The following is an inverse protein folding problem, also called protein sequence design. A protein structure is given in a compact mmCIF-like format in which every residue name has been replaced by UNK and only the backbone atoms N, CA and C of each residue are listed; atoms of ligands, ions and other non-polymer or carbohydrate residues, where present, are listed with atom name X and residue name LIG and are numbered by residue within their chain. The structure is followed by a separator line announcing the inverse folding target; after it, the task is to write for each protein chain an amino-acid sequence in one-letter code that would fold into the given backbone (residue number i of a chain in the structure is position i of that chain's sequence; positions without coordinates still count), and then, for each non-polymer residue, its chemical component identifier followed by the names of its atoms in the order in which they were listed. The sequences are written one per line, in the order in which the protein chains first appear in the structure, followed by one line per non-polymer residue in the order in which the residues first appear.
data_IF_345985430690
#
_entry.id   IF_345985430690
#
_cell.length_a   1.000
_cell.length_b   1.000
_cell.length_c   1.000
_cell.angle_alpha   90.00
_cell.angle_beta   90.00
_cell.angle_gamma   90.00
#
_symmetry.space_group_name_H-M   'P 1'
#
loop_
_entity.id
_entity.type
_entity.pdbx_description
1 polymer ?
#
# COMPACT_ATOMS: atom_id res chain seq x y z
N UNK A 1 34.10 78.33 -30.98
CA UNK A 1 33.94 78.07 -30.16
C UNK A 1 32.49 77.14 -29.88
N UNK A 2 32.95 75.78 -29.56
CA UNK A 2 32.16 74.90 -29.35
C UNK A 2 31.85 74.07 -27.86
N UNK A 3 30.70 74.81 -27.66
CA UNK A 3 30.27 74.00 -26.78
C UNK A 3 29.57 72.37 -26.74
N UNK A 4 30.25 71.35 -26.24
CA UNK A 4 29.83 69.94 -26.32
C UNK A 4 29.15 69.87 -25.55
N UNK A 5 27.43 69.49 -25.83
CA UNK A 5 26.60 69.45 -25.08
C UNK A 5 26.81 67.53 -24.81
N UNK A 6 26.82 67.47 -23.27
CA UNK A 6 26.99 66.20 -22.72
C UNK A 6 25.48 65.82 -22.77
N UNK A 7 25.31 64.41 -23.92
CA UNK A 7 24.28 63.73 -23.34
C UNK A 7 23.86 62.53 -21.64
N UNK A 8 23.37 63.11 -20.93
CA UNK A 8 23.39 62.51 -19.79
C UNK A 8 22.38 61.10 -20.08
N UNK A 9 23.55 60.27 -19.91
CA UNK A 9 22.82 59.10 -19.93
C UNK A 9 22.25 58.53 -18.83
N UNK A 10 20.40 58.93 -18.35
CA UNK A 10 19.77 58.44 -17.41
C UNK A 10 19.89 57.07 -17.47
N UNK A 11 20.54 55.74 -16.52
CA UNK A 11 20.74 54.88 -16.17
C UNK A 11 19.38 54.58 -15.61
N UNK A 12 17.99 54.12 -16.91
CA UNK A 12 17.61 53.50 -15.64
C UNK A 12 17.48 52.42 -14.90
N UNK A 13 17.55 52.37 -13.97
CA UNK A 13 17.18 51.50 -12.48
C UNK A 13 16.26 50.82 -13.20
N UNK A 14 16.58 49.25 -13.46
CA UNK A 14 15.87 48.33 -13.90
C UNK A 14 15.04 47.81 -12.63
N UNK A 15 14.13 48.20 -12.42
CA UNK A 15 13.23 48.14 -11.37
C UNK A 15 12.45 46.63 -11.63
N UNK A 16 12.77 46.06 -10.69
CA UNK A 16 12.70 44.22 -11.24
C UNK A 16 11.39 44.18 -11.37
N UNK A 17 10.33 44.81 -11.79
CA UNK A 17 9.48 44.39 -12.52
C UNK A 17 8.93 43.06 -13.46
N UNK A 18 8.97 42.02 -13.44
CA UNK A 18 8.82 41.02 -14.21
C UNK A 18 7.91 41.11 -15.44
N UNK A 19 8.19 41.42 -16.36
CA UNK A 19 7.37 41.74 -17.59
C UNK A 19 6.80 40.62 -17.86
N UNK A 20 5.48 40.59 -17.63
CA UNK A 20 4.55 39.33 -18.27
C UNK A 20 4.75 38.92 -19.31
N UNK A 21 4.67 40.18 -20.13
CA UNK A 21 4.22 39.75 -21.88
C UNK A 21 5.64 39.61 -22.55
N UNK A 22 6.66 40.15 -21.42
CA UNK A 22 8.46 39.25 -22.10
C UNK A 22 8.30 38.47 -22.16
N UNK A 23 8.01 37.73 -20.60
CA UNK A 23 7.81 36.27 -20.57
C UNK A 23 7.10 35.00 -21.33
N UNK A 24 5.93 35.77 -21.95
CA UNK A 24 4.95 35.47 -22.22
C UNK A 24 5.74 34.96 -24.07
N UNK A 25 6.06 36.04 -24.57
CA UNK A 25 6.70 35.75 -25.77
C UNK A 25 8.45 35.28 -25.68
N UNK A 26 9.17 34.96 -24.50
CA UNK A 26 10.28 33.71 -24.56
C UNK A 26 9.57 32.73 -24.97
N UNK A 27 8.15 32.35 -24.10
CA UNK A 27 7.33 30.90 -23.37
C UNK A 27 6.54 30.79 -25.05
N UNK A 28 6.71 31.61 -25.88
CA UNK A 28 5.82 31.42 -27.54
C UNK A 28 7.05 31.40 -28.28
N UNK A 29 8.64 31.60 -28.40
CA UNK A 29 9.31 31.37 -29.07
C UNK A 29 9.58 30.13 -28.64
N UNK A 30 9.72 29.64 -27.57
CA UNK A 30 10.53 27.99 -27.59
C UNK A 30 9.30 27.34 -27.34
N UNK A 31 8.04 27.57 -28.25
CA UNK A 31 7.14 26.93 -27.83
C UNK A 31 7.07 25.49 -28.56
N UNK A 32 8.18 24.91 -29.74
CA UNK A 32 8.21 23.92 -30.29
C UNK A 32 9.12 23.01 -29.25
N UNK A 33 10.38 23.17 -28.83
CA UNK A 33 11.20 22.55 -27.48
C UNK A 33 9.69 22.34 -26.11
N UNK A 34 9.28 23.38 -25.85
CA UNK A 34 8.39 22.86 -24.65
C UNK A 34 7.24 21.58 -25.31
N UNK A 35 6.78 22.00 -26.50
CA UNK A 35 5.98 20.81 -27.17
C UNK A 35 6.80 19.61 -27.14
N UNK A 36 7.70 19.38 -27.73
CA UNK A 36 8.96 18.28 -27.89
C UNK A 36 8.90 17.45 -26.09
N UNK A 37 8.94 18.27 -25.44
CA UNK A 37 9.88 17.69 -24.37
C UNK A 37 8.54 17.27 -23.11
N UNK A 38 7.22 17.86 -23.60
CA UNK A 38 6.43 17.64 -22.65
C UNK A 38 5.62 16.26 -23.56
N UNK A 39 5.97 16.10 -24.61
CA UNK A 39 5.04 15.34 -25.38
C UNK A 39 6.02 14.00 -25.59
N UNK A 40 7.61 13.44 -24.87
CA UNK A 40 7.96 13.11 -25.15
C UNK A 40 8.05 12.33 -23.33
N UNK A 41 7.82 13.65 -22.49
CA UNK A 41 7.48 12.75 -21.22
C UNK A 41 6.21 12.20 -21.28
N UNK A 42 5.22 12.50 -21.83
CA UNK A 42 3.85 11.88 -21.92
C UNK A 42 4.02 10.24 -22.63
N UNK A 43 4.61 10.25 -23.46
CA UNK A 43 4.93 9.31 -23.72
C UNK A 43 5.71 8.13 -23.57
N UNK A 44 6.54 8.52 -22.33
CA UNK A 44 7.22 7.64 -21.77
C UNK A 44 6.63 7.16 -20.21
N UNK A 45 5.98 8.06 -20.09
CA UNK A 45 4.70 7.70 -18.81
C UNK A 45 4.09 6.60 -19.22
N UNK A 46 3.26 6.56 -20.50
CA UNK A 46 2.32 6.15 -21.08
C UNK A 46 2.90 4.71 -20.99
N UNK A 47 4.11 4.42 -21.21
CA UNK A 47 4.93 3.17 -21.66
C UNK A 47 5.07 2.65 -19.81
N UNK A 48 5.37 3.27 -19.36
CA UNK A 48 5.40 3.08 -18.23
C UNK A 48 4.35 2.31 -17.05
N UNK A 49 3.18 3.33 -17.69
CA UNK A 49 1.91 3.47 -16.82
C UNK A 49 1.08 1.72 -17.42
N UNK A 50 1.85 1.63 -18.91
CA UNK A 50 1.12 0.28 -19.29
C UNK A 50 1.99 -0.57 -19.08
N UNK A 51 3.01 -1.09 -18.58
CA UNK A 51 3.73 -2.02 -17.98
C UNK A 51 3.85 -2.14 -16.68
N UNK A 52 3.47 -1.68 -16.04
CA UNK A 52 2.84 -1.68 -14.59
C UNK A 52 1.81 -3.13 -14.37
N UNK A 53 1.68 -4.07 -13.43
CA UNK A 53 1.60 -4.99 -13.12
C UNK A 53 0.26 -4.66 -12.64
N UNK A 54 -1.28 -5.49 -12.91
CA UNK A 54 -2.51 -5.16 -12.40
C UNK A 54 -2.04 -5.23 -11.09
N UNK A 55 -2.39 -5.14 -10.00
CA UNK A 55 -2.46 -5.46 -8.34
C UNK A 55 -4.29 -5.45 -8.41
N UNK A 56 -5.07 -7.08 -8.09
CA UNK A 56 -5.98 -7.25 -7.11
C UNK A 56 -6.10 -7.25 -5.99
N UNK A 57 -7.30 -6.25 -5.28
CA UNK A 57 -7.29 -5.95 -3.52
C UNK A 57 -8.75 -6.58 -3.25
N UNK A 58 -8.85 -8.02 -2.49
CA UNK A 58 -10.19 -8.17 -1.60
C UNK A 58 -10.42 -7.92 -0.68
N UNK A 59 -11.20 -7.53 0.12
CA UNK A 59 -11.31 -6.77 1.30
C UNK A 59 -12.18 -7.79 2.26
N UNK A 60 -12.02 -8.28 3.21
CA UNK A 60 -13.42 -8.80 4.23
C UNK A 60 -13.42 -7.68 5.67
N UNK A 61 -14.76 -7.73 5.76
CA UNK A 61 -15.09 -7.40 7.42
C UNK A 61 -15.31 -8.01 8.32
N UNK A 62 -14.61 -8.03 9.22
CA UNK A 62 -15.08 -9.22 10.17
C UNK A 62 -15.38 -8.18 11.67
N UNK A 63 -17.11 -8.58 12.17
CA UNK A 63 -17.30 -8.02 13.46
C UNK A 63 -16.89 -8.77 14.67
N UNK A 64 -16.12 -8.69 15.50
CA UNK A 64 -15.99 -10.05 16.68
C UNK A 64 -17.48 -9.50 17.65
N UNK A 65 -17.80 -10.97 17.77
CA UNK A 65 -19.04 -11.14 18.73
C UNK A 65 -17.99 -11.13 20.02
N UNK A 66 -18.34 -9.58 20.30
CA UNK A 66 -17.96 -9.41 21.91
C UNK A 66 -19.24 -10.42 22.70
N UNK A 67 -19.09 -11.16 23.00
CA UNK A 67 -20.41 -11.82 23.99
C UNK A 67 -20.10 -11.65 25.75
N UNK A 68 -19.21 -10.53 26.04
CA UNK A 68 -18.98 -10.41 27.41
C UNK A 68 -20.25 -8.99 27.39
N UNK A 69 -21.33 -9.43 28.02
CA UNK A 69 -22.14 -8.10 28.33
C UNK A 69 -21.55 -7.29 29.73
N UNK A 70 -20.57 -8.06 30.15
CA UNK A 70 -19.83 -7.66 31.58
C UNK A 70 -19.27 -6.27 31.11
N UNK A 71 -18.75 -5.89 29.96
CA UNK A 71 -18.10 -4.63 29.83
C UNK A 71 -19.23 -3.35 29.77
N UNK A 72 -20.32 -3.34 29.38
CA UNK A 72 -21.39 -2.47 29.69
C UNK A 72 -21.24 -1.83 31.28
N UNK A 73 -21.14 -2.80 32.26
CA UNK A 73 -21.58 -2.45 33.68
C UNK A 73 -20.01 -1.74 34.36
N UNK A 74 -19.31 -2.24 33.92
CA UNK A 74 -17.86 -1.96 34.44
C UNK A 74 -17.93 -0.53 33.75
N UNK A 75 -17.75 -0.41 32.53
CA UNK A 75 -17.75 1.02 31.69
C UNK A 75 -19.04 1.84 32.57
N UNK A 76 -19.85 1.99 32.82
CA UNK A 76 -21.27 2.45 33.28
C UNK A 76 -20.12 2.98 34.93
N UNK A 77 -19.81 1.69 35.79
CA UNK A 77 -19.64 2.33 37.12
C UNK A 77 -18.18 2.33 37.34
N UNK A 78 -17.30 2.50 36.11
CA UNK A 78 -15.51 3.20 36.09
C UNK A 78 -15.73 4.21 36.36
N UNK A 79 -16.72 5.26 35.87
CA UNK A 79 -16.41 6.65 35.89
C UNK A 79 -16.96 7.06 37.38
N UNK A 80 -17.75 6.34 37.96
CA UNK A 80 -18.14 6.02 39.11
C UNK A 80 -17.06 5.82 40.04
N UNK A 81 -16.30 5.12 40.00
CA UNK A 81 -15.36 4.42 41.08
C UNK A 81 -14.25 5.49 40.71
N UNK A 82 -13.43 6.10 39.94
CA UNK A 82 -12.77 7.38 39.73
C UNK A 82 -13.27 8.50 40.32
N UNK A 83 -14.11 8.94 40.21
CA UNK A 83 -14.80 10.04 41.59
C UNK A 83 -14.71 9.40 42.31
N UNK A 84 -15.15 8.48 43.26
CA UNK A 84 -14.73 7.66 44.74
C UNK A 84 -13.08 7.47 44.48
N UNK A 85 -12.10 7.84 44.11
CA UNK A 85 -11.05 8.06 43.94
C UNK A 85 -10.66 6.34 44.20
N UNK A 86 -11.17 5.29 44.09
CA UNK A 86 -10.93 3.92 44.03
C UNK A 86 -10.53 4.09 42.25
N UNK A 87 -9.11 3.78 42.27
CA UNK A 87 -8.37 3.16 40.62
C UNK A 87 -9.03 1.73 41.21
N UNK A 88 -10.17 1.47 40.12
CA UNK A 88 -10.03 0.08 39.55
C UNK A 88 -9.01 -0.18 38.55
N UNK A 89 -8.35 -0.95 38.57
CA UNK A 89 -7.45 -1.66 37.26
C UNK A 89 -7.81 -2.02 36.27
N UNK A 90 -7.66 -1.06 35.11
CA UNK A 90 -8.20 -0.99 34.02
C UNK A 90 -7.27 -1.95 33.22
N UNK A 91 -8.41 -2.88 33.92
CA UNK A 91 -7.47 -4.45 32.44
C UNK A 91 -7.90 -3.88 31.46
N UNK A 92 -6.55 -3.16 31.11
CA UNK A 92 -6.21 -3.12 29.71
C UNK A 92 -7.10 -4.06 28.46
N UNK A 93 -8.18 -4.72 28.90
CA UNK A 93 -8.41 -5.46 28.36
C UNK A 93 -8.39 -5.33 26.40
N UNK A 94 -7.28 -6.03 26.05
CA UNK A 94 -6.71 -5.76 24.36
C UNK A 94 -8.04 -6.22 23.57
N UNK A 95 -8.89 -5.26 22.95
CA UNK A 95 -10.34 -5.34 21.96
C UNK A 95 -9.88 -6.65 21.73
N UNK A 96 -11.15 -7.32 21.83
CA UNK A 96 -11.22 -8.83 20.84
C UNK A 96 -10.52 -8.74 19.57
N UNK A 97 -10.96 -7.60 18.50
CA UNK A 97 -10.11 -7.23 17.49
C UNK A 97 -8.63 -7.36 17.43
N UNK A 98 -8.22 -6.77 18.40
CA UNK A 98 -6.54 -7.04 18.65
C UNK A 98 -6.22 -8.51 19.15
N UNK A 99 -6.62 -8.99 19.88
CA UNK A 99 -6.21 -10.06 19.96
C UNK A 99 -6.67 -11.42 19.21
N UNK A 100 -7.66 -10.81 17.97
CA UNK A 100 -7.67 -12.04 16.63
C UNK A 100 -6.53 -11.64 15.80
N UNK A 101 -6.33 -10.18 15.93
CA UNK A 101 -5.57 -9.89 15.05
C UNK A 101 -3.82 -10.55 15.46
N UNK A 102 -3.60 -10.29 16.43
CA UNK A 102 -2.05 -10.81 16.87
C UNK A 102 -1.89 -12.57 16.69
N UNK A 103 -3.61 -12.87 17.14
CA UNK A 103 -3.39 -14.61 16.74
C UNK A 103 -3.35 -15.03 15.46
N UNK A 104 -4.41 -14.32 14.23
CA UNK A 104 -3.89 -14.36 12.79
C UNK A 104 -2.60 -13.80 12.24
N UNK A 105 -2.05 -13.10 12.90
CA UNK A 105 -0.29 -12.79 12.78
C UNK A 105 0.53 -13.68 13.42
N UNK A 106 0.18 -14.40 13.57
CA UNK A 106 1.28 -15.73 14.19
C UNK A 106 1.36 -16.78 13.60
N UNK A 107 2.39 -17.09 13.13
CA UNK A 107 3.27 -18.41 12.50
C UNK A 107 2.69 -19.47 12.90
N UNK A 108 2.40 -19.87 14.22
CA UNK A 108 1.53 -21.18 14.65
C UNK A 108 0.05 -20.85 14.38
N UNK A 109 -0.36 -19.88 14.10
CA UNK A 109 -1.55 -20.12 13.45
C UNK A 109 -1.88 -20.45 12.18
N UNK A 110 -0.93 -19.24 11.45
CA UNK A 110 -0.40 -19.85 10.01
C UNK A 110 -0.35 -21.60 9.85
N UNK A 111 0.46 -22.29 10.21
CA UNK A 111 0.91 -23.68 10.57
C UNK A 111 -0.13 -24.55 10.63
N UNK A 112 -0.65 -24.16 11.86
CA UNK A 112 -2.06 -25.36 11.69
C UNK A 112 -3.17 -24.82 11.28
N UNK A 113 -3.33 -23.77 11.15
CA UNK A 113 -5.35 -23.44 10.13
C UNK A 113 -5.16 -22.94 9.22
N UNK A 114 -4.08 -22.44 8.23
CA UNK A 114 -3.90 -21.70 6.94
C UNK A 114 -2.66 -22.61 6.04
N UNK A 115 -1.75 -23.27 6.53
CA UNK A 115 -0.90 -23.59 5.31
C UNK A 115 -1.44 -25.05 5.01
N UNK A 116 -2.19 -25.79 5.91
CA UNK A 116 -3.00 -26.86 5.61
C UNK A 116 -4.32 -27.05 4.51
N UNK A 117 -4.36 -26.01 4.18
CA UNK A 117 -5.95 -25.39 3.97
C UNK A 117 -5.63 -24.38 2.35
N UNK A 118 -4.87 -24.18 2.11
CA UNK A 118 -3.61 -23.76 0.89
C UNK A 118 -3.45 -24.77 -0.40
N UNK A 119 -3.20 -23.78 -1.04
CA UNK A 119 -2.20 -24.87 -2.22
C UNK A 119 -0.73 -23.75 -2.17
N UNK A 120 -0.11 -24.60 -1.57
CA UNK A 120 1.21 -23.40 -1.72
C UNK A 120 1.82 -23.22 -3.34
N UNK A 121 1.63 -23.87 -3.56
CA UNK A 121 2.52 -22.96 -5.66
C UNK A 121 1.48 -21.66 -5.64
N UNK A 122 0.72 -22.03 -5.38
CA UNK A 122 -0.33 -20.30 -5.16
C UNK A 122 0.29 -19.21 -4.54
N UNK A 123 0.70 -19.66 -3.50
CA UNK A 123 1.22 -18.46 -2.80
C UNK A 123 2.91 -18.37 -3.15
N UNK A 124 3.65 -19.27 -3.57
CA UNK A 124 5.06 -19.20 -3.90
C UNK A 124 5.57 -19.50 -5.20
N UNK A 125 5.11 -19.73 -6.37
CA UNK A 125 4.84 -20.32 -7.35
C UNK A 125 4.19 -19.82 -9.08
N UNK A 126 3.66 -18.82 -8.47
CA UNK A 126 2.32 -17.85 -9.65
C UNK A 126 3.16 -16.72 -10.44
N UNK A 127 3.58 -17.39 -11.55
CA UNK A 127 3.96 -16.15 -12.69
C UNK A 127 3.32 -15.34 -12.91
N UNK A 128 2.43 -15.28 -13.56
CA UNK A 128 0.83 -15.09 -13.89
C UNK A 128 -0.24 -14.96 -13.98
N UNK A 129 -1.39 -14.43 -13.95
CA UNK A 129 -2.71 -14.81 -13.78
C UNK A 129 -3.26 -14.38 -15.83
N UNK A 130 -3.86 -15.35 -16.16
CA UNK A 130 -4.83 -14.60 -17.35
C UNK A 130 -5.90 -14.63 -17.04
N UNK A 131 -6.34 -13.06 -16.89
CA UNK A 131 -8.10 -13.15 -16.32
C UNK A 131 -8.92 -13.29 -17.48
N UNK A 132 -8.69 -13.26 -19.13
CA UNK A 132 -9.62 -13.99 -19.73
C UNK A 132 -10.22 -15.59 -19.67
N UNK A 133 -8.91 -16.32 -19.78
CA UNK A 133 -9.26 -17.73 -19.41
C UNK A 133 -8.94 -18.26 -18.14
N UNK A 134 -9.31 -17.04 -17.22
CA UNK A 134 -9.09 -17.66 -15.91
C UNK A 134 -7.89 -18.53 -15.22
N UNK A 135 -6.92 -18.26 -16.01
CA UNK A 135 -5.62 -19.41 -16.19
C UNK A 135 -4.84 -19.00 -15.12
N UNK A 136 -4.06 -19.98 -14.15
CA UNK A 136 -2.59 -19.27 -13.46
C UNK A 136 -1.51 -20.28 -14.06
N UNK A 137 -1.09 -19.17 -14.65
CA UNK A 137 0.40 -19.85 -15.00
C UNK A 137 1.31 -20.17 -13.80
N UNK A 138 1.98 -20.81 -13.81
CA UNK A 138 3.39 -21.36 -12.48
C UNK A 138 4.65 -21.16 -13.28
N UNK A 139 5.54 -20.84 -12.33
CA UNK A 139 7.28 -20.81 -12.98
C UNK A 139 7.51 -22.22 -12.92
N UNK A 140 7.41 -22.85 -13.85
CA UNK A 140 8.37 -23.87 -14.24
C UNK A 140 9.28 -24.44 -13.84
N UNK A 141 10.52 -23.30 -13.32
CA UNK A 141 11.94 -23.64 -12.75
C UNK A 141 11.28 -24.32 -11.07
N UNK A 142 10.19 -23.61 -10.34
CA UNK A 142 9.21 -23.78 -9.48
C UNK A 142 8.86 -24.94 -9.18
N UNK A 143 7.33 -25.10 -9.96
CA UNK A 143 6.33 -25.70 -10.11
C UNK A 143 6.21 -26.37 -11.32
N UNK A 144 5.94 -27.83 -11.48
CA UNK A 144 5.64 -28.10 -13.06
C UNK A 144 4.32 -28.38 -12.78
N UNK A 145 3.10 -27.74 -12.71
CA UNK A 145 1.66 -28.17 -12.87
C UNK A 145 1.58 -28.96 -13.44
N UNK A 146 1.98 -29.57 -15.25
CA UNK A 146 1.68 -30.97 -15.46
C UNK A 146 1.48 -32.33 -14.51
N UNK A 147 2.70 -32.29 -14.27
CA UNK A 147 2.82 -32.73 -13.38
C UNK A 147 2.38 -33.20 -11.71
N UNK A 148 2.22 -31.68 -11.55
CA UNK A 148 1.39 -31.21 -10.07
C UNK A 148 2.89 -32.09 -9.17
N UNK A 149 3.94 -32.06 -9.28
CA UNK A 149 5.10 -31.58 -8.59
C UNK A 149 6.15 -30.43 -8.50
N UNK A 150 7.13 -29.78 -7.28
CA UNK A 150 7.88 -29.27 -7.39
C UNK A 150 8.78 -29.57 -8.09
N UNK A 151 9.79 -28.54 -9.06
CA UNK A 151 11.23 -29.20 -9.58
C UNK A 151 11.85 -28.98 -9.06
N UNK A 152 12.04 -27.86 -7.45
CA UNK A 152 12.96 -27.50 -6.77
C UNK A 152 13.34 -28.89 -5.75
N UNK A 153 14.22 -29.06 -5.64
CA UNK A 153 15.34 -29.91 -4.75
C UNK A 153 13.99 -29.71 -3.38
N UNK A 154 13.69 -31.23 -2.55
CA UNK A 154 13.04 -31.06 -1.34
C UNK A 154 13.66 -29.94 -0.18
N UNK A 155 15.00 -29.55 -0.46
CA UNK A 155 15.61 -28.45 0.30
C UNK A 155 15.11 -27.47 -0.21
N UNK A 156 15.20 -27.08 -1.28
CA UNK A 156 13.89 -25.48 -2.12
C UNK A 156 13.23 -25.55 -1.60
N UNK A 157 12.43 -26.20 -1.83
CA UNK A 157 10.62 -26.22 -1.12
C UNK A 157 10.49 -25.24 0.07
N UNK A 158 9.79 -24.19 0.01
CA UNK A 158 9.06 -23.61 0.65
C UNK A 158 8.99 -23.87 2.27
N UNK A 159 9.45 -23.40 3.28
CA UNK A 159 9.57 -23.85 4.77
C UNK A 159 8.08 -23.37 5.35
N UNK A 160 7.14 -23.65 6.62
CA UNK A 160 6.33 -23.49 6.73
C UNK A 160 7.13 -21.50 7.27
N UNK A 161 7.62 -21.04 7.57
CA UNK A 161 7.61 -19.96 8.29
C UNK A 161 8.43 -19.05 6.80
N UNK A 162 9.05 -19.58 5.82
CA UNK A 162 9.50 -19.11 4.49
C UNK A 162 7.85 -18.35 3.84
N UNK A 163 7.05 -19.43 3.68
CA UNK A 163 5.21 -19.55 3.37
C UNK A 163 4.81 -18.31 4.07
N UNK A 164 4.93 -18.59 5.60
CA UNK A 164 4.40 -17.40 6.70
C UNK A 164 4.97 -16.10 5.95
N UNK A 165 5.97 -16.01 5.81
CA UNK A 165 6.80 -14.45 5.13
C UNK A 165 5.46 -13.70 3.97
N UNK A 166 5.77 -15.11 2.68
CA UNK A 166 5.46 -15.05 1.18
C UNK A 166 3.65 -14.82 1.23
N UNK A 167 2.79 -15.17 2.89
CA UNK A 167 1.43 -15.11 3.04
C UNK A 167 1.50 -13.49 3.39
N UNK A 168 2.45 -13.06 4.42
CA UNK A 168 2.17 -12.13 5.20
C UNK A 168 2.09 -10.44 4.16
N UNK A 169 3.21 -10.91 3.03
CA UNK A 169 3.10 -9.85 2.13
C UNK A 169 2.10 -9.56 0.99
N UNK A 170 1.04 -10.43 0.75
CA UNK A 170 -0.62 -11.03 0.19
C UNK A 170 -1.74 -10.40 0.81
N UNK A 171 -1.40 -10.47 2.93
CA UNK A 171 -2.40 -10.50 3.59
C UNK A 171 -1.91 -9.00 4.47
N UNK A 172 -2.84 -8.48 4.84
CA UNK A 172 -2.86 -7.61 5.95
C UNK A 172 -4.02 -7.46 6.85
N UNK A 173 -3.64 -6.84 7.83
CA UNK A 173 -4.90 -7.08 8.92
C UNK A 173 -5.19 -5.69 9.72
N UNK A 174 -5.70 -5.00 9.54
CA UNK A 174 -6.30 -3.86 10.04
C UNK A 174 -7.56 -3.76 11.15
N UNK A 175 -7.42 -3.25 12.09
CA UNK A 175 -8.63 -2.69 13.42
C UNK A 175 -8.78 -1.48 13.22
N UNK A 176 -10.10 -1.43 13.30
CA UNK A 176 -10.93 -0.14 13.37
C UNK A 176 -11.10 0.30 14.96
N UNK A 177 -10.12 1.11 15.42
CA UNK A 177 -10.25 1.43 17.26
C UNK A 177 -11.60 2.08 17.73
N UNK A 178 -12.70 2.67 16.53
CA UNK A 178 -13.63 3.27 17.25
C UNK A 178 -14.60 2.28 17.33
N UNK A 179 -14.88 1.21 15.84
CA UNK A 179 -15.84 0.63 15.46
C UNK A 179 -15.67 -1.09 15.88
N UNK A 180 -14.81 -1.17 16.73
CA UNK A 180 -14.07 -2.80 16.77
C UNK A 180 -13.92 -3.85 15.48
N UNK A 181 -14.35 -3.07 14.07
CA UNK A 181 -14.44 -3.93 12.95
C UNK A 181 -12.57 -4.40 13.07
N UNK A 182 -12.68 -5.86 12.46
CA UNK A 182 -11.29 -6.48 11.73
C UNK A 182 -11.31 -6.50 10.26
N UNK A 183 -10.92 -5.88 10.05
CA UNK A 183 -10.25 -5.32 8.24
C UNK A 183 -9.33 -6.63 7.92
N UNK A 184 -9.68 -7.41 6.76
CA UNK A 184 -8.30 -8.28 6.19
C UNK A 184 -8.54 -7.81 4.52
N UNK A 185 -7.37 -7.56 4.20
CA UNK A 185 -7.17 -7.31 3.09
C UNK A 185 -6.36 -8.50 2.47
N UNK A 186 -6.52 -9.03 1.26
CA UNK A 186 -5.44 -9.83 0.66
C UNK A 186 -5.20 -8.89 -0.88
N UNK A 187 -4.22 -8.79 -1.02
CA UNK A 187 -3.89 -8.65 -2.46
C UNK A 187 -2.74 -9.54 -3.03
N UNK A 188 -3.26 -9.13 -4.26
CA UNK A 188 -2.52 -10.18 -5.48
C UNK A 188 -2.28 -9.35 -6.59
N UNK A 189 -0.66 -9.47 -7.48
CA UNK A 189 -0.80 -9.14 -8.44
C UNK A 189 -0.98 -10.44 -9.37
N UNK A 190 -1.62 -9.58 -10.56
CA UNK A 190 -1.80 -10.77 -11.89
C UNK A 190 -1.15 -10.65 -12.73
#
# INVERSE_FOLDING_TARGET
MQTKSESNKIDSFDTGEINLFELFQVLLAGKWTIIFVTTFACVVVLIYCLALPNIYESRVLLVPNDSNNQSGLAKNYGSLASIAGVSLPSNSNMSNSKKAIKKLTSLSFFESNILPNIFLPDLVAIDSWNSELNFINYDNEIYDQSKNVWVLDKKLIPSAQESFYAFQSHVSFSDDNVNNFLTVKVKHQS
#
